data_IF_429248583435
#
_entry.id   IF_429248583435
#
_cell.length_a   1.000
_cell.length_b   1.000
_cell.length_c   1.000
_cell.angle_alpha   90.00
_cell.angle_beta   90.00
_cell.angle_gamma   90.00
#
_symmetry.space_group_name_H-M   'P 1'
#
loop_
_entity.id
_entity.type
_entity.pdbx_description
1 polymer ?
#
# COMPACT_ATOMS: atom_id res chain seq x y z
N UNK A 1 48.41 -18.87 -23.84
CA UNK A 1 46.94 -19.52 -23.71
C UNK A 1 45.95 -19.53 -22.40
N UNK A 2 47.07 -19.80 -21.19
CA UNK A 2 46.34 -19.45 -19.68
C UNK A 2 45.72 -18.20 -19.34
N UNK A 3 46.34 -17.17 -19.55
CA UNK A 3 45.85 -15.64 -19.38
C UNK A 3 44.67 -15.41 -19.92
N UNK A 4 44.47 -15.96 -21.05
CA UNK A 4 43.01 -15.79 -22.11
C UNK A 4 41.75 -16.15 -20.99
N UNK A 5 42.00 -16.95 -21.22
CA UNK A 5 41.15 -18.18 -20.38
C UNK A 5 40.43 -17.54 -19.07
N UNK A 6 41.63 -16.98 -18.21
CA UNK A 6 41.48 -16.36 -17.00
C UNK A 6 40.65 -15.44 -16.94
N UNK A 7 41.09 -14.40 -17.90
CA UNK A 7 40.06 -12.94 -18.29
C UNK A 7 38.89 -13.74 -19.00
N UNK A 8 38.74 -14.65 -19.83
CA UNK A 8 37.22 -15.16 -20.07
C UNK A 8 36.55 -15.39 -18.74
N UNK A 9 37.15 -15.96 -18.00
CA UNK A 9 36.35 -16.85 -16.88
C UNK A 9 36.11 -15.56 -16.09
N UNK A 10 36.99 -14.40 -15.83
CA UNK A 10 36.45 -13.57 -14.70
C UNK A 10 35.58 -12.48 -15.52
N UNK A 11 35.41 -12.75 -16.85
CA UNK A 11 34.59 -11.66 -17.45
C UNK A 11 32.98 -12.24 -17.24
N UNK A 12 33.01 -13.52 -17.35
CA UNK A 12 31.58 -14.58 -17.23
C UNK A 12 31.01 -14.30 -15.99
N UNK A 13 32.35 -14.19 -14.61
CA UNK A 13 32.01 -14.18 -13.63
C UNK A 13 30.88 -12.73 -13.12
N UNK A 14 31.82 -12.01 -13.79
CA UNK A 14 31.22 -10.51 -13.97
C UNK A 14 29.77 -10.41 -14.06
N UNK A 15 29.59 -10.72 -15.61
CA UNK A 15 28.31 -10.85 -16.03
C UNK A 15 27.35 -11.41 -15.63
N UNK A 16 27.48 -12.97 -14.48
CA UNK A 16 26.59 -13.57 -13.82
C UNK A 16 26.52 -12.48 -13.08
N UNK A 17 27.47 -12.07 -11.61
CA UNK A 17 27.10 -10.95 -10.75
C UNK A 17 26.06 -10.00 -11.04
N UNK A 18 26.27 -9.53 -12.37
CA UNK A 18 25.76 -8.09 -12.93
C UNK A 18 24.29 -8.62 -13.25
N UNK A 19 23.99 -9.82 -13.55
CA UNK A 19 22.43 -10.36 -13.85
C UNK A 19 21.73 -10.64 -12.32
N UNK A 20 22.76 -11.37 -11.48
CA UNK A 20 21.94 -11.63 -10.47
C UNK A 20 21.52 -10.27 -10.04
N UNK A 21 22.25 -8.97 -9.81
CA UNK A 21 22.11 -7.89 -9.47
C UNK A 21 21.02 -7.39 -9.81
N UNK A 22 20.92 -7.36 -11.41
CA UNK A 22 19.98 -6.92 -11.84
C UNK A 22 18.61 -7.59 -11.81
N UNK A 23 18.48 -8.79 -11.79
CA UNK A 23 17.20 -9.85 -11.24
C UNK A 23 17.06 -9.44 -9.74
N UNK A 24 17.73 -9.24 -9.00
CA UNK A 24 17.31 -8.66 -7.48
C UNK A 24 16.83 -7.71 -7.04
N UNK A 25 16.73 -6.36 -8.52
CA UNK A 25 16.59 -5.18 -8.38
C UNK A 25 15.10 -5.34 -8.98
N UNK A 26 14.13 -5.60 -9.40
CA UNK A 26 12.84 -5.38 -9.83
C UNK A 26 11.51 -6.82 -9.83
N UNK A 27 11.43 -7.27 -8.39
CA UNK A 27 10.21 -7.58 -7.48
C UNK A 27 9.49 -6.27 -6.69
N UNK A 28 9.87 -5.45 -7.25
CA UNK A 28 8.40 -4.66 -6.58
C UNK A 28 7.67 -5.07 -7.13
N UNK A 29 6.60 -5.95 -6.21
CA UNK A 29 6.11 -6.74 -6.74
C UNK A 29 4.51 -5.70 -5.96
N UNK A 30 3.62 -4.98 -6.95
CA UNK A 30 2.66 -3.88 -6.56
C UNK A 30 1.82 -5.01 -5.92
N UNK A 31 2.07 -5.05 -4.42
CA UNK A 31 1.36 -6.10 -3.98
C UNK A 31 0.33 -4.85 -2.94
N UNK A 32 -1.05 -5.55 -3.81
CA UNK A 32 -2.10 -4.93 -2.86
C UNK A 32 -2.32 -6.35 -2.02
N UNK A 33 -2.77 -5.76 -1.11
CA UNK A 33 -3.26 -6.86 0.00
C UNK A 33 -5.00 -7.05 -0.07
N UNK A 34 -5.56 -7.81 0.65
CA UNK A 34 -7.37 -8.33 0.31
C UNK A 34 -7.53 -8.65 1.84
N UNK A 35 -8.40 -7.90 2.51
CA UNK A 35 -9.17 -8.36 3.60
C UNK A 35 -8.12 -9.31 4.64
N UNK A 36 -6.85 -8.04 4.78
CA UNK A 36 -6.05 -8.73 6.50
C UNK A 36 -6.48 -7.81 7.34
N UNK A 37 -6.24 -8.64 8.37
CA UNK A 37 -6.18 -7.89 9.75
C UNK A 37 -5.41 -6.66 9.78
N UNK A 38 -6.05 -5.44 10.31
CA UNK A 38 -5.74 -4.32 11.01
C UNK A 38 -4.29 -3.99 11.00
N UNK A 39 -3.79 -4.72 12.13
CA UNK A 39 -2.78 -5.37 12.79
C UNK A 39 -1.68 -5.95 11.82
N UNK A 40 -1.80 -6.53 10.83
CA UNK A 40 -1.04 -7.34 9.99
C UNK A 40 -0.45 -6.43 9.45
N UNK A 41 -1.22 -5.91 8.31
CA UNK A 41 -1.17 -4.35 7.39
C UNK A 41 -0.88 -3.62 8.11
N UNK A 42 -0.61 -3.34 9.30
CA UNK A 42 0.15 -1.77 10.17
C UNK A 42 1.40 -2.93 10.45
N UNK A 43 1.92 -4.32 10.69
CA UNK A 43 2.81 -4.37 11.14
C UNK A 43 3.66 -4.48 9.97
N UNK A 44 2.64 -5.34 8.55
CA UNK A 44 3.80 -4.76 7.38
C UNK A 44 4.36 -3.36 7.01
N UNK A 45 3.50 -2.49 7.43
CA UNK A 45 3.77 -0.92 6.83
C UNK A 45 4.85 -0.44 7.86
N UNK A 46 5.09 -1.15 9.23
CA UNK A 46 6.14 -0.83 10.53
C UNK A 46 7.14 -1.07 9.68
N UNK A 47 7.02 -2.42 9.17
CA UNK A 47 8.80 -3.26 9.15
C UNK A 47 8.92 -2.48 7.63
N UNK A 48 8.76 -1.88 7.10
CA UNK A 48 8.41 -1.31 5.32
C UNK A 48 9.18 0.39 5.68
N UNK A 49 8.97 0.96 6.76
CA UNK A 49 8.32 2.22 7.11
C UNK A 49 8.23 2.97 6.29
N UNK A 50 6.52 2.39 5.91
CA UNK A 50 5.72 2.85 4.60
C UNK A 50 4.20 3.23 5.34
N UNK A 51 3.70 4.34 5.07
CA UNK A 51 2.24 4.69 5.23
C UNK A 51 1.33 3.63 4.41
N UNK A 52 0.22 3.60 5.14
CA UNK A 52 -0.51 2.46 4.63
C UNK A 52 -1.94 2.74 4.31
N UNK A 53 -3.07 2.07 3.45
CA UNK A 53 -4.10 2.74 2.93
C UNK A 53 -5.09 1.28 3.42
N UNK A 54 -6.26 1.84 4.17
CA UNK A 54 -7.24 0.76 3.89
C UNK A 54 -8.24 1.08 2.99
N UNK A 55 -9.04 0.30 1.97
CA UNK A 55 -9.80 0.74 1.23
C UNK A 55 -11.03 0.38 1.61
N UNK A 56 -11.84 0.34 2.38
CA UNK A 56 -13.10 0.11 2.34
C UNK A 56 -14.19 0.04 1.46
N UNK A 57 -14.74 -1.05 1.26
CA UNK A 57 -15.58 -1.50 0.08
C UNK A 57 -16.82 -1.96 0.22
N UNK A 58 -17.54 -1.89 -0.38
CA UNK A 58 -18.78 -2.78 -0.34
C UNK A 58 -19.05 -3.74 -1.51
N UNK A 59 -18.46 -4.78 -1.78
CA UNK A 59 -18.36 -5.55 -3.05
C UNK A 59 -19.60 -5.94 -3.80
N UNK A 60 -21.17 -5.45 -2.55
CA UNK A 60 -22.38 -5.76 -3.75
C UNK A 60 -22.63 -4.53 -4.27
N UNK A 61 -21.73 -3.44 -4.45
CA UNK A 61 -21.81 -1.98 -5.14
C UNK A 61 -21.30 -2.15 -6.20
N UNK A 62 -21.61 -1.82 -7.28
CA UNK A 62 -21.07 -1.46 -8.29
C UNK A 62 -19.77 -0.60 -8.37
N UNK A 63 -20.32 0.48 -7.73
CA UNK A 63 -18.81 1.59 -7.79
C UNK A 63 -17.41 1.11 -6.76
N UNK A 64 -17.77 0.37 -6.32
CA UNK A 64 -16.83 -0.18 -5.00
C UNK A 64 -16.25 -1.35 -5.75
N UNK A 65 -16.53 -1.67 -6.74
CA UNK A 65 -16.32 -3.53 -7.54
C UNK A 65 -15.59 -2.55 -8.87
N UNK A 66 -15.57 -1.50 -9.26
CA UNK A 66 -14.94 -0.74 -9.99
C UNK A 66 -13.85 0.11 -9.77
N UNK A 67 -13.73 0.89 -8.19
CA UNK A 67 -12.89 0.95 -7.80
C UNK A 67 -11.89 0.06 -7.62
N UNK A 68 -12.49 -1.41 -6.67
CA UNK A 68 -11.04 -2.47 -6.56
C UNK A 68 -10.57 -2.55 -7.84
N UNK A 69 -11.13 -2.52 -9.33
CA UNK A 69 -10.58 -3.25 -10.46
C UNK A 69 -9.53 -1.98 -10.62
N UNK A 70 -9.62 -0.73 -10.44
CA UNK A 70 -8.87 0.58 -10.39
C UNK A 70 -7.54 0.48 -9.59
N UNK A 71 -7.70 0.47 -8.22
CA UNK A 71 -7.01 0.36 -7.61
C UNK A 71 -5.57 -1.31 -8.05
N UNK A 72 -6.40 -2.52 -8.71
CA UNK A 72 -5.33 -3.04 -9.27
C UNK A 72 -4.62 -2.82 -10.52
N UNK A 73 -5.10 -1.51 -11.02
CA UNK A 73 -4.51 -1.45 -12.56
C UNK A 73 -3.46 -0.81 -12.67
N UNK A 74 -2.11 -1.03 -12.70
CA UNK A 74 -0.62 -0.62 -13.13
C UNK A 74 -1.11 1.18 -13.06
N UNK A 75 -0.42 2.05 -12.14
CA UNK A 75 -0.21 3.17 -12.54
C UNK A 75 -1.44 4.16 -11.54
N UNK A 76 -2.63 3.27 -11.11
CA UNK A 76 -3.51 3.71 -10.48
C UNK A 76 -2.93 3.99 -8.76
N UNK A 77 -2.29 3.62 -8.26
CA UNK A 77 -1.59 3.36 -6.82
C UNK A 77 -0.36 3.59 -6.88
N UNK A 78 0.49 4.11 -6.19
CA UNK A 78 2.11 4.61 -6.22
C UNK A 78 2.56 3.35 -4.41
N UNK A 79 2.17 2.29 -5.08
CA UNK A 79 2.90 0.99 -3.81
C UNK A 79 3.95 1.45 -3.62
N UNK A 80 5.04 2.17 -4.24
CA UNK A 80 6.13 2.45 -3.62
C UNK A 80 6.30 3.09 -2.57
N UNK A 81 5.14 4.42 -2.22
CA UNK A 81 5.09 4.89 -1.03
C UNK A 81 4.63 4.34 0.13
N UNK A 82 3.39 3.78 -0.31
CA UNK A 82 2.42 3.10 0.70
C UNK A 82 1.85 1.79 0.58
N UNK A 83 1.55 1.10 1.49
CA UNK A 83 0.66 0.00 1.32
C UNK A 83 -0.70 -0.28 1.16
N UNK A 84 -1.56 -0.72 0.44
CA UNK A 84 -2.83 -0.67 0.19
C UNK A 84 -3.25 -1.81 1.19
N UNK A 85 -4.37 -1.83 0.99
CA UNK A 85 -5.49 -3.76 1.39
C UNK A 85 -6.93 -3.06 1.52
N UNK A 86 -7.36 -3.78 0.62
CA UNK A 86 -8.75 -3.53 0.40
C UNK A 86 -9.99 -4.66 1.13
N UNK A 87 -10.39 -3.75 2.31
CA UNK A 87 -11.42 -4.65 2.83
C UNK A 87 -12.98 -4.36 2.75
N UNK A 88 -13.18 -5.70 2.44
CA UNK A 88 -14.74 -5.71 1.94
C UNK A 88 -15.38 -5.60 3.30
N UNK A 89 -16.41 -4.41 3.25
CA UNK A 89 -17.37 -4.49 4.85
C UNK A 89 -18.25 -5.67 4.84
N UNK A 90 -18.55 -6.67 4.08
CA UNK A 90 -19.61 -7.56 3.83
C UNK A 90 -18.76 -8.53 4.81
N UNK A 91 -17.63 -8.63 5.15
CA UNK A 91 -16.90 -9.50 5.51
C UNK A 91 -16.66 -9.22 7.18
N UNK A 92 -17.37 -10.11 8.13
CA UNK A 92 -17.56 -10.64 9.38
C UNK A 92 -16.17 -9.45 9.97
N UNK A 93 -14.85 -9.84 9.74
CA UNK A 93 -13.85 -9.14 10.11
C UNK A 93 -13.61 -8.07 9.48
N UNK A 94 -14.21 -7.64 8.90
CA UNK A 94 -14.07 -6.14 8.70
C UNK A 94 -15.52 -4.98 8.97
N UNK A 95 -16.55 -5.50 9.85
CA UNK A 95 -17.56 -5.33 9.88
C UNK A 95 -17.56 -4.32 11.10
N UNK A 96 -16.62 -4.02 11.88
CA UNK A 96 -15.46 -3.03 12.84
C UNK A 96 -15.09 -1.75 12.16
N UNK A 97 -14.90 -1.95 11.21
CA UNK A 97 -14.58 -0.12 9.97
C UNK A 97 -15.76 0.36 10.01
N UNK A 98 -17.00 0.13 10.16
CA UNK A 98 -18.26 0.67 9.98
C UNK A 98 -18.78 1.38 11.14
N UNK A 99 -18.49 0.80 12.54
CA UNK A 99 -19.23 1.22 13.49
C UNK A 99 -17.89 2.15 14.00
N UNK A 100 -16.46 1.91 13.84
CA UNK A 100 -15.26 2.56 13.99
C UNK A 100 -15.31 4.28 13.58
N UNK A 101 -15.62 4.23 12.01
CA UNK A 101 -15.59 5.35 11.09
C UNK A 101 -16.45 5.46 11.12
N UNK A 102 -18.08 5.31 10.72
CA UNK A 102 -19.12 5.91 10.41
C UNK A 102 -19.01 6.14 9.08
N UNK A 103 -18.69 5.63 7.89
CA UNK A 103 -18.45 6.43 7.15
C UNK A 103 -19.87 6.75 5.91
N UNK A 104 -20.00 7.89 5.68
CA UNK A 104 -20.82 8.34 5.17
C UNK A 104 -20.88 7.79 3.59
N UNK A 105 -20.21 6.90 3.16
CA UNK A 105 -20.38 6.63 1.81
C UNK A 105 -19.30 5.72 1.34
N UNK A 106 -19.13 4.80 0.53
CA UNK A 106 -18.15 3.59 -0.37
C UNK A 106 -17.84 3.89 -1.63
N UNK A 107 -16.83 3.63 -1.80
CA UNK A 107 -15.83 3.46 -1.38
C UNK A 107 -15.21 4.66 -0.33
N UNK A 108 -14.36 4.33 0.52
CA UNK A 108 -13.64 5.32 1.66
C UNK A 108 -12.06 4.57 1.70
N UNK A 109 -11.45 5.30 1.34
CA UNK A 109 -9.82 5.55 1.43
C UNK A 109 -9.42 6.01 2.95
N UNK A 110 -8.93 5.12 3.86
CA UNK A 110 -8.51 5.67 5.06
C UNK A 110 -6.68 5.56 4.94
N UNK A 111 -6.08 6.52 5.22
CA UNK A 111 -4.50 7.03 4.94
C UNK A 111 -3.93 7.01 6.86
N UNK A 112 -3.39 5.73 6.70
CA UNK A 112 -2.44 5.66 8.36
C UNK A 112 -0.94 5.78 7.57
N UNK A 113 -0.17 6.33 9.29
CA UNK A 113 1.04 6.31 8.93
C UNK A 113 1.85 4.96 9.12
N UNK A 114 3.07 4.21 9.05
CA UNK A 114 3.43 2.98 9.40
C UNK A 114 3.33 2.59 11.31
N UNK A 115 2.76 3.43 11.91
CA UNK A 115 2.64 3.15 13.18
C UNK A 115 0.91 2.93 13.55
N UNK A 116 0.25 3.49 12.49
CA UNK A 116 -1.02 3.05 12.51
C UNK A 116 -1.98 4.10 12.81
N UNK A 117 -1.16 5.62 12.93
CA UNK A 117 -2.32 6.73 13.20
C UNK A 117 -2.94 6.76 12.00
N UNK A 118 -4.28 7.14 12.14
CA UNK A 118 -5.03 7.75 11.17
C UNK A 118 -4.67 8.97 10.88
N UNK A 119 -4.55 9.41 9.22
CA UNK A 119 -4.36 10.40 9.10
C UNK A 119 -5.26 11.30 8.09
N UNK A 120 -5.72 10.56 7.63
CA UNK A 120 -6.98 11.22 6.55
C UNK A 120 -8.27 9.99 6.29
N UNK A 121 -9.39 10.54 5.96
CA UNK A 121 -10.40 9.79 5.26
C UNK A 121 -11.01 10.27 4.03
N UNK A 122 -10.15 9.97 2.99
CA UNK A 122 -10.62 10.10 1.54
C UNK A 122 -11.84 9.50 0.95
N UNK A 123 -12.95 10.07 0.51
CA UNK A 123 -14.57 9.14 0.28
C UNK A 123 -14.48 9.50 -1.43
N UNK A 124 -14.97 7.87 -2.01
CA UNK A 124 -14.71 8.58 -3.32
C UNK A 124 -14.30 7.37 -4.09
N UNK A 125 -14.40 7.14 -5.60
CA UNK A 125 -14.23 6.24 -6.26
C UNK A 125 -13.54 7.01 -8.03
N UNK A 126 -13.09 8.46 -7.62
CA UNK A 126 -12.41 8.85 -8.63
C UNK A 126 -10.82 9.20 -8.81
N UNK A 127 -10.47 9.53 -9.93
CA UNK A 127 -8.83 9.37 -10.55
C UNK A 127 -8.28 10.62 -8.99
N UNK A 128 -9.28 11.84 -8.88
CA UNK A 128 -8.55 12.50 -7.86
C UNK A 128 -8.67 11.83 -6.35
N UNK A 129 -9.51 11.19 -5.83
CA UNK A 129 -9.31 10.15 -4.75
C UNK A 129 -8.19 9.81 -5.01
N UNK A 130 -7.17 8.84 -5.58
CA UNK A 130 -5.83 8.70 -5.83
C UNK A 130 -4.51 9.99 -5.83
N UNK A 131 -5.08 11.07 -5.89
CA UNK A 131 -4.26 12.37 -6.14
C UNK A 131 -4.04 12.61 -4.74
N UNK A 132 -5.24 13.01 -4.02
CA UNK A 132 -5.23 12.98 -2.70
C UNK A 132 -5.16 12.06 -1.63
N UNK A 133 -5.07 11.09 -2.05
CA UNK A 133 -3.95 9.86 -1.54
C UNK A 133 -2.76 10.13 -1.36
N UNK A 134 -1.91 10.46 -2.53
CA UNK A 134 -1.05 10.22 -3.04
C UNK A 134 -0.26 11.63 -2.42
N UNK A 135 -0.67 12.77 -2.17
CA UNK A 135 -0.88 13.84 -1.67
C UNK A 135 -0.75 13.67 -0.06
N UNK A 136 -1.59 13.30 0.71
CA UNK A 136 -1.70 12.95 2.19
C UNK A 136 -0.82 12.26 2.44
N UNK A 137 0.17 10.96 1.78
CA UNK A 137 1.00 10.45 2.21
C UNK A 137 2.31 11.50 1.91
N UNK A 138 2.65 12.31 0.92
CA UNK A 138 3.48 12.82 0.50
C UNK A 138 4.00 13.63 1.85
N UNK A 139 3.14 14.73 2.05
CA UNK A 139 2.53 15.72 3.21
C UNK A 139 3.17 15.17 4.83
N UNK A 140 2.78 13.56 4.65
CA UNK A 140 3.31 13.05 5.87
C UNK A 140 4.83 13.54 5.95
N UNK A 141 5.83 12.84 5.31
CA UNK A 141 6.88 12.74 5.06
C UNK A 141 7.92 14.16 5.50
N UNK A 142 7.03 15.12 4.58
CA UNK A 142 7.76 16.69 4.60
C UNK A 142 7.38 17.01 6.26
N UNK A 143 6.17 17.05 7.05
CA UNK A 143 5.55 17.75 8.13
C UNK A 143 6.20 16.99 9.40
N UNK A 144 6.26 16.17 9.49
CA UNK A 144 6.46 15.19 11.28
C UNK A 144 4.98 15.23 11.87
N UNK A 145 3.93 15.55 11.38
CA UNK A 145 2.64 15.84 11.79
C UNK A 145 2.58 14.50 12.97
N UNK A 146 2.26 15.10 14.10
CA UNK A 146 1.99 14.12 15.03
C UNK A 146 0.37 14.62 15.21
N UNK A 147 -0.22 14.13 14.48
CA UNK A 147 -1.76 14.17 14.90
C UNK A 147 -2.67 13.73 15.87
N UNK A 148 -2.84 14.98 17.04
CA UNK A 148 -3.51 13.93 18.06
C UNK A 148 -4.14 12.71 18.09
N UNK A 149 -3.87 11.99 18.62
CA UNK A 149 -4.34 10.78 18.47
C UNK A 149 -5.94 10.71 19.40
N UNK A 150 -7.03 11.27 18.18
CA UNK A 150 -7.70 11.26 18.29
C UNK A 150 -8.95 10.08 17.82
N UNK A 151 -8.42 9.21 17.08
CA UNK A 151 -8.69 7.92 16.93
C UNK A 151 -7.79 6.46 17.84
N UNK A 152 -8.55 5.86 19.09
CA UNK A 152 -7.55 5.04 19.71
C UNK A 152 -8.66 3.77 19.20
N UNK A 153 -8.29 2.34 18.28
CA UNK A 153 -8.75 1.69 17.66
C UNK A 153 -9.48 0.87 19.21
N UNK A 154 -10.43 0.42 19.13
CA UNK A 154 -11.15 -0.44 20.18
C UNK A 154 -10.01 -1.62 20.20
N UNK A 155 -9.87 -2.17 21.30
CA UNK A 155 -8.91 -3.40 22.26
C UNK A 155 -10.81 -4.14 22.09
#
# INVERSE_FOLDING_TARGET
MRKRLEESFLFFLFTIIICLLLFNCNEHIYKIYSNQSFEDICSIAYKNEKAFCIVLVDSTQELSRRYCLNLKNKGFVDTSKAIYNIADVNISSNAWYMKWLCPLSLPLTCVFSDTGTLIDLIPGATKETFLYTTEAISDMKITNYHYPNRFKIPK
#
